data_IF_980273106951
#
_entry.id   IF_980273106951
#
_cell.length_a   1.000
_cell.length_b   1.000
_cell.length_c   1.000
_cell.angle_alpha   90.00
_cell.angle_beta   90.00
_cell.angle_gamma   90.00
#
_symmetry.space_group_name_H-M   'P 1'
#
loop_
_entity.id
_entity.type
_entity.pdbx_description
1 polymer ?
#
# COMPACT_ATOMS: atom_id res chain seq x y z
N UNK A 1 -55.74 -29.51 -20.53
CA UNK A 1 -54.75 -28.98 -20.73
C UNK A 1 -54.23 -28.60 -19.63
N UNK A 2 -53.52 -29.34 -18.39
CA UNK A 2 -53.16 -29.03 -17.31
C UNK A 2 -51.25 -29.13 -17.90
N UNK A 3 -50.25 -28.09 -17.11
CA UNK A 3 -49.23 -27.87 -17.00
C UNK A 3 -48.78 -27.55 -15.83
N UNK A 4 -48.26 -28.72 -15.10
CA UNK A 4 -48.05 -27.50 -13.53
C UNK A 4 -46.76 -27.47 -13.45
N UNK A 5 -46.11 -26.79 -12.44
CA UNK A 5 -45.44 -26.39 -11.58
C UNK A 5 -44.24 -27.05 -11.59
N UNK A 6 -42.67 -26.37 -10.91
CA UNK A 6 -41.94 -26.34 -10.26
C UNK A 6 -40.46 -27.26 -10.92
N UNK A 7 -39.28 -27.13 -10.86
CA UNK A 7 -38.62 -26.41 -9.31
C UNK A 7 -37.73 -25.43 -9.93
N UNK A 8 -37.06 -24.66 -9.22
CA UNK A 8 -35.54 -24.01 -9.02
C UNK A 8 -34.83 -24.71 -7.64
N UNK A 9 -33.67 -25.67 -7.98
CA UNK A 9 -32.63 -25.83 -7.30
C UNK A 9 -31.22 -26.70 -8.32
N UNK A 10 -30.32 -26.14 -7.37
CA UNK A 10 -29.13 -27.10 -7.87
C UNK A 10 -28.03 -25.63 -7.65
N UNK A 11 -27.02 -25.83 -6.71
CA UNK A 11 -25.44 -25.14 -6.32
C UNK A 11 -24.59 -26.10 -7.28
N UNK A 12 -23.78 -25.29 -7.43
CA UNK A 12 -22.28 -25.77 -7.58
C UNK A 12 -21.29 -25.56 -8.59
N UNK A 13 -20.11 -25.20 -8.76
CA UNK A 13 -19.04 -25.36 -9.48
C UNK A 13 -18.75 -25.96 -11.12
N UNK A 14 -17.84 -24.84 -11.37
CA UNK A 14 -16.72 -25.32 -12.30
C UNK A 14 -15.35 -25.21 -12.82
N UNK A 15 -14.69 -26.17 -12.49
CA UNK A 15 -13.65 -25.73 -12.50
C UNK A 15 -13.31 -26.27 -14.32
N UNK A 16 -12.23 -25.51 -15.35
CA UNK A 16 -11.36 -25.65 -15.96
C UNK A 16 -12.15 -26.59 -16.96
N UNK A 17 -12.57 -26.32 -18.18
CA UNK A 17 -11.39 -26.31 -19.49
C UNK A 17 -12.45 -25.72 -20.69
N UNK A 18 -11.59 -25.17 -22.25
CA UNK A 18 -11.67 -25.61 -23.16
C UNK A 18 -12.52 -24.00 -23.93
N UNK A 19 -11.93 -23.57 -24.36
CA UNK A 19 -11.82 -22.41 -25.74
C UNK A 19 -13.42 -21.96 -26.46
N UNK A 20 -14.07 -20.60 -26.31
CA UNK A 20 -13.88 -20.00 -27.29
C UNK A 20 -14.03 -18.64 -27.43
N UNK A 21 -13.60 -17.62 -27.86
CA UNK A 21 -13.28 -15.74 -27.47
C UNK A 21 -14.92 -15.78 -27.87
N UNK A 22 -15.81 -15.21 -27.22
CA UNK A 22 -16.60 -13.58 -27.03
C UNK A 22 -15.74 -12.81 -26.52
N UNK A 23 -15.08 -11.89 -26.90
CA UNK A 23 -15.01 -10.49 -25.94
C UNK A 23 -16.41 -9.92 -26.09
N UNK A 24 -16.75 -10.79 -24.67
CA UNK A 24 -18.00 -9.94 -24.00
C UNK A 24 -17.47 -8.19 -24.06
N UNK A 25 -18.06 -7.29 -23.66
CA UNK A 25 -18.27 -6.41 -23.42
C UNK A 25 -16.66 -6.08 -22.40
N UNK A 26 -15.35 -5.53 -23.19
CA UNK A 26 -14.17 -5.75 -21.69
C UNK A 26 -14.93 -4.22 -20.67
N UNK A 27 -15.19 -5.39 -19.58
CA UNK A 27 -14.90 -4.06 -18.66
C UNK A 27 -14.02 -3.29 -18.44
N UNK A 28 -13.90 -2.32 -19.08
CA UNK A 28 -12.68 -1.38 -18.99
C UNK A 28 -12.18 -1.62 -17.29
N UNK A 29 -10.97 -1.52 -17.06
CA UNK A 29 -10.30 -1.81 -15.20
C UNK A 29 -11.03 -0.23 -14.62
N UNK A 30 -11.94 -0.20 -14.04
CA UNK A 30 -12.61 1.17 -13.72
C UNK A 30 -11.24 1.52 -12.21
N UNK A 31 -10.18 1.56 -12.78
CA UNK A 31 -9.02 1.35 -11.93
C UNK A 31 -8.77 3.46 -11.98
N UNK A 32 -8.80 3.85 -11.19
CA UNK A 32 -8.33 4.84 -10.47
C UNK A 32 -6.63 4.98 -10.50
N UNK A 33 -5.97 3.94 -10.78
CA UNK A 33 -4.22 3.91 -10.11
C UNK A 33 -3.96 2.86 -11.83
N UNK A 34 -2.62 3.75 -12.08
CA UNK A 34 -2.29 2.92 -13.13
C UNK A 34 -0.83 2.62 -12.10
N UNK A 35 -1.04 0.98 -12.51
CA UNK A 35 0.18 -0.03 -12.03
C UNK A 35 1.21 -0.21 -13.16
N UNK A 36 2.45 0.58 -13.13
CA UNK A 36 3.93 0.19 -13.94
C UNK A 36 4.88 -0.20 -13.49
N UNK A 37 5.81 -0.17 -14.47
CA UNK A 37 7.21 -0.59 -13.80
C UNK A 37 7.08 -1.74 -13.36
N UNK A 38 6.19 -2.78 -14.03
CA UNK A 38 6.34 -4.08 -13.11
C UNK A 38 5.52 -4.25 -12.31
N UNK A 39 4.79 -3.15 -11.38
CA UNK A 39 4.20 -3.60 -10.28
C UNK A 39 4.67 -2.48 -9.33
N UNK A 40 6.13 -1.40 -9.42
CA UNK A 40 6.76 -0.69 -8.82
C UNK A 40 6.49 0.59 -8.59
N UNK A 41 5.51 1.42 -9.60
CA UNK A 41 5.28 2.36 -9.89
C UNK A 41 3.69 2.37 -9.90
N UNK A 42 2.99 3.39 -8.84
CA UNK A 42 1.55 4.04 -8.51
C UNK A 42 1.37 5.32 -9.26
N UNK A 43 0.63 5.30 -9.59
CA UNK A 43 0.06 7.16 -10.14
C UNK A 43 -1.59 6.68 -10.17
N UNK A 44 -1.95 7.75 -9.62
CA UNK A 44 -3.81 8.10 -9.50
C UNK A 44 -3.95 8.82 -11.00
N UNK A 45 -4.04 8.53 -12.09
CA UNK A 45 -4.27 9.00 -13.25
C UNK A 45 -5.43 9.03 -13.76
N UNK A 46 -6.92 9.07 -12.87
CA UNK A 46 -8.39 9.26 -13.17
C UNK A 46 -9.07 10.17 -12.64
N UNK A 47 -9.39 11.59 -13.26
CA UNK A 47 -9.67 12.69 -12.64
C UNK A 47 -10.85 12.44 -12.60
N UNK A 48 -11.80 11.51 -12.73
CA UNK A 48 -13.30 11.25 -12.91
C UNK A 48 -13.58 11.06 -11.56
N UNK A 49 -12.98 10.81 -10.41
CA UNK A 49 -13.33 10.64 -9.28
C UNK A 49 -13.07 11.76 -8.40
N UNK A 50 -13.77 12.02 -7.71
CA UNK A 50 -13.52 13.71 -6.85
C UNK A 50 -13.24 12.95 -5.56
N UNK A 51 -12.51 13.54 -4.59
CA UNK A 51 -12.20 13.16 -3.23
C UNK A 51 -12.06 11.70 -2.79
N UNK A 52 -10.98 10.85 -3.08
CA UNK A 52 -10.92 9.84 -2.80
C UNK A 52 -9.51 9.50 -2.18
N UNK A 53 -9.54 8.97 -0.78
CA UNK A 53 -8.28 7.44 -0.08
C UNK A 53 -8.19 7.29 -1.41
N UNK A 54 -7.00 6.70 -1.74
CA UNK A 54 -6.76 5.37 -2.92
C UNK A 54 -5.81 4.81 -1.91
N UNK A 55 -5.83 3.52 -1.36
CA UNK A 55 -5.28 3.01 -0.17
C UNK A 55 -4.49 2.09 -1.22
N UNK A 56 -3.23 1.59 -1.28
CA UNK A 56 -2.48 0.76 -2.54
C UNK A 56 -1.05 0.16 -1.43
N UNK A 57 -1.35 -0.95 -1.05
CA UNK A 57 -0.31 -2.16 -0.62
C UNK A 57 0.33 -2.94 -1.31
N UNK A 58 1.64 -3.67 -1.12
CA UNK A 58 2.03 -4.90 -2.06
C UNK A 58 1.77 -6.35 -1.94
N UNK A 59 1.95 -7.20 -2.57
CA UNK A 59 1.14 -7.92 -2.34
C UNK A 59 2.13 -9.11 -1.73
N UNK A 60 3.35 -9.04 -1.57
CA UNK A 60 4.09 -9.61 -0.32
C UNK A 60 3.62 -9.17 1.02
N UNK A 61 3.44 -10.23 1.89
CA UNK A 61 3.78 -9.92 3.61
C UNK A 61 5.24 -10.25 4.04
N UNK A 62 5.60 -9.60 4.72
CA UNK A 62 7.21 -9.85 5.11
C UNK A 62 7.72 -9.85 6.68
N UNK A 63 7.17 -11.00 6.61
CA UNK A 63 7.52 -11.43 8.38
C UNK A 63 9.01 -11.94 9.05
N UNK A 64 9.60 -11.84 8.28
CA UNK A 64 11.16 -12.68 8.85
C UNK A 64 12.29 -11.84 7.76
N UNK A 65 12.96 -11.06 8.43
CA UNK A 65 14.11 -10.59 8.06
C UNK A 65 14.35 -9.13 8.13
N UNK A 66 15.49 -8.47 7.60
CA UNK A 66 16.07 -6.93 7.77
C UNK A 66 15.50 -6.74 5.83
N UNK A 67 14.96 -5.76 6.27
CA UNK A 67 14.03 -5.18 4.54
C UNK A 67 14.62 -3.86 4.80
N UNK A 68 14.82 -3.38 3.51
CA UNK A 68 15.29 -1.41 3.21
C UNK A 68 14.32 -1.46 1.91
N UNK A 69 13.72 -0.22 1.75
CA UNK A 69 12.02 -0.23 0.87
C UNK A 69 12.01 1.10 0.93
N UNK A 70 12.25 2.17 -0.23
CA UNK A 70 12.64 3.67 -0.81
C UNK A 70 11.03 3.24 -1.26
N UNK A 71 10.47 4.39 -0.86
CA UNK A 71 9.58 5.06 -1.21
C UNK A 71 9.38 6.44 -1.53
N UNK A 72 9.93 6.20 -3.27
CA UNK A 72 10.26 7.63 -3.95
C UNK A 72 8.90 8.18 -4.75
N UNK A 73 9.37 9.56 -3.88
CA UNK A 73 7.76 10.74 -4.45
C UNK A 73 7.66 11.20 -5.64
N UNK A 74 7.80 10.44 -6.19
CA UNK A 74 8.14 10.97 -7.84
C UNK A 74 7.17 12.58 -8.37
N UNK A 75 5.38 12.50 -7.48
CA UNK A 75 4.93 13.54 -8.14
C UNK A 75 4.12 13.96 -6.49
N UNK A 76 4.03 14.56 -6.08
CA UNK A 76 2.97 15.15 -4.83
C UNK A 76 1.95 15.60 -5.14
N UNK A 77 1.74 16.61 -6.28
CA UNK A 77 0.66 17.22 -6.14
C UNK A 77 0.33 18.27 -4.63
N UNK A 78 -0.97 19.12 -4.81
CA UNK A 78 -1.67 20.03 -3.56
C UNK A 78 -1.35 19.36 -2.74
N UNK A 79 -2.05 18.07 -2.92
CA UNK A 79 -2.75 17.31 -1.41
C UNK A 79 -2.02 16.40 -0.63
N UNK A 80 -2.35 16.10 0.23
CA UNK A 80 -1.46 14.72 1.10
C UNK A 80 -1.31 13.84 0.61
N UNK A 81 -0.27 13.14 1.02
CA UNK A 81 0.01 11.60 0.89
C UNK A 81 0.59 10.67 1.70
N UNK A 82 0.42 9.55 2.00
CA UNK A 82 0.75 8.68 3.00
C UNK A 82 1.72 7.38 2.62
N UNK A 83 3.01 7.26 2.96
CA UNK A 83 3.98 6.25 2.85
C UNK A 83 4.44 5.29 3.96
N UNK A 84 4.43 4.26 3.82
CA UNK A 84 4.53 3.33 5.25
C UNK A 84 4.27 1.98 5.09
N UNK A 85 3.55 1.65 6.21
CA UNK A 85 3.11 0.00 6.53
C UNK A 85 1.97 -0.16 6.69
N UNK A 86 1.35 -1.31 6.47
CA UNK A 86 0.33 -1.91 8.12
C UNK A 86 0.27 -3.07 8.46
N UNK A 87 0.37 -4.10 9.59
CA UNK A 87 0.53 -5.41 9.68
C UNK A 87 -0.85 -5.97 8.92
N UNK A 88 -0.49 -7.11 8.54
CA UNK A 88 -1.09 -8.12 8.03
C UNK A 88 -1.90 -8.51 9.33
N UNK A 89 -3.36 -8.96 9.16
CA UNK A 89 -4.16 -8.71 8.04
C UNK A 89 -4.56 -7.46 8.14
N UNK A 90 -4.76 -7.05 6.47
CA UNK A 90 -4.73 -5.35 6.37
C UNK A 90 -5.56 -4.71 7.11
N UNK A 91 -5.16 -3.90 7.86
CA UNK A 91 -6.37 -2.98 8.83
C UNK A 91 -6.21 -1.66 8.15
N UNK A 92 -6.54 -0.73 7.21
CA UNK A 92 -6.80 0.61 6.54
C UNK A 92 -7.49 1.45 7.76
N UNK A 93 -8.21 0.96 9.02
CA UNK A 93 -8.93 1.57 9.09
C UNK A 93 -10.23 2.74 8.89
N UNK A 94 -10.37 4.13 9.24
CA UNK A 94 -11.62 4.64 8.76
C UNK A 94 -11.24 5.17 6.96
N UNK A 95 -11.75 5.25 5.96
CA UNK A 95 -11.97 5.27 4.99
C UNK A 95 -10.50 5.36 3.92
N UNK A 96 -9.54 4.46 4.42
CA UNK A 96 -8.37 3.59 4.14
C UNK A 96 -7.09 4.69 3.91
N UNK A 97 -7.10 6.04 5.09
CA UNK A 97 -6.55 6.59 5.01
C UNK A 97 -5.08 5.86 5.81
N UNK A 98 -3.80 5.45 5.13
CA UNK A 98 -2.49 4.88 5.88
C UNK A 98 -1.88 5.89 7.10
N UNK A 99 -2.04 5.14 7.98
CA UNK A 99 -1.66 5.77 9.59
C UNK A 99 -2.96 6.10 10.40
N UNK A 100 -4.72 5.52 9.64
CA UNK A 100 -5.84 5.62 10.39
C UNK A 100 -6.20 4.77 11.48
N UNK A 101 -5.31 3.40 11.51
CA UNK A 101 -5.37 2.21 12.23
C UNK A 101 -4.48 2.06 13.63
N UNK A 102 -4.57 1.33 14.44
CA UNK A 102 -3.34 1.21 15.31
C UNK A 102 -2.19 0.36 14.57
N UNK A 103 -2.85 -0.87 13.42
CA UNK A 103 -2.09 -1.23 12.54
C UNK A 103 -1.42 -0.89 11.82
N UNK A 104 -1.36 0.61 11.28
CA UNK A 104 -0.98 1.46 10.29
C UNK A 104 0.42 2.28 10.61
N UNK A 105 1.18 2.62 10.58
CA UNK A 105 1.82 4.09 10.43
C UNK A 105 2.55 4.43 8.96
N UNK A 106 2.01 5.26 8.94
CA UNK A 106 2.54 6.68 7.48
C UNK A 106 3.61 7.83 7.76
N UNK A 107 4.55 7.54 7.18
CA UNK A 107 4.87 8.66 6.91
C UNK A 107 4.08 9.99 6.37
N UNK A 108 3.49 11.01 6.69
CA UNK A 108 2.43 12.16 6.26
C UNK A 108 3.88 13.07 5.29
N UNK A 109 4.09 13.54 4.28
CA UNK A 109 5.31 14.47 3.76
C UNK A 109 4.54 15.84 3.98
N UNK A 110 2.81 16.05 4.01
CA UNK A 110 2.82 17.18 4.21
C UNK A 110 2.93 17.59 5.18
N UNK A 111 2.74 17.14 6.64
CA UNK A 111 2.42 17.67 8.07
C UNK A 111 4.33 17.60 8.15
N UNK A 112 4.94 16.67 7.52
CA UNK A 112 6.47 16.02 8.18
C UNK A 112 6.39 15.28 9.36
N UNK A 113 5.55 14.01 9.50
CA UNK A 113 5.30 13.40 10.43
C UNK A 113 5.39 12.13 10.41
N UNK A 114 5.47 11.24 11.43
CA UNK A 114 4.79 9.86 11.84
C UNK A 114 3.48 9.58 12.22
N UNK A 115 2.84 9.39 11.80
CA UNK A 115 1.23 9.08 12.15
C UNK A 115 0.85 7.49 12.29
N UNK A 116 0.27 7.25 13.17
CA UNK A 116 -0.63 6.03 13.74
C UNK A 116 -1.23 6.00 15.06
N UNK A 117 -2.76 5.65 14.38
CA UNK A 117 -4.20 5.68 15.04
C UNK A 117 -4.65 7.14 15.09
N UNK A 118 -4.50 8.10 13.73
CA UNK A 118 -4.67 8.96 13.71
C UNK A 118 -4.23 10.48 14.09
N UNK A 119 -3.11 9.99 15.14
CA UNK A 119 -2.70 10.57 16.22
C UNK A 119 -1.08 10.88 14.75
N UNK A 120 -0.64 12.14 14.84
CA UNK A 120 1.36 12.21 14.62
C UNK A 120 1.93 11.99 15.97
N UNK A 121 2.91 10.76 16.06
CA UNK A 121 3.19 10.27 17.21
C UNK A 121 4.60 10.80 16.86
N UNK A 122 5.26 11.56 15.76
CA UNK A 122 6.59 11.88 16.08
C UNK A 122 6.19 12.94 14.52
N UNK A 123 7.35 14.34 14.89
CA UNK A 123 6.37 15.43 13.88
C UNK A 123 8.36 16.24 14.14
N UNK A 124 7.88 17.16 13.22
CA UNK A 124 9.00 18.10 13.21
C UNK A 124 10.34 17.67 11.99
N UNK A 125 9.66 16.33 11.49
CA UNK A 125 10.63 15.92 10.24
C UNK A 125 10.48 16.98 8.70
N UNK A 126 11.74 16.84 8.12
CA UNK A 126 11.51 17.53 7.21
C UNK A 126 10.20 16.98 6.25
N UNK A 127 9.58 18.35 5.79
CA UNK A 127 8.53 18.05 4.58
C UNK A 127 8.96 18.14 3.41
N UNK A 128 8.45 16.91 2.49
CA UNK A 128 8.31 17.12 1.42
C UNK A 128 8.10 17.64 -0.12
N UNK A 129 8.93 18.76 -0.20
CA UNK A 129 8.20 19.92 -1.26
C UNK A 129 8.97 19.30 -2.94
N UNK A 130 9.58 18.34 -2.94
CA UNK A 130 10.07 18.67 -4.07
C UNK A 130 9.72 17.19 -4.81
N UNK A 131 10.12 17.17 -6.06
CA UNK A 131 9.88 16.08 -6.39
C UNK A 131 10.71 14.85 -6.35
N UNK A 132 10.98 13.30 -6.90
CA UNK A 132 11.69 12.85 -6.50
C UNK A 132 12.53 12.38 -5.12
N UNK A 133 12.01 13.21 -3.82
CA UNK A 133 12.10 12.91 -2.66
C UNK A 133 11.97 11.12 -2.12
N UNK A 134 12.91 11.06 -1.30
CA UNK A 134 12.87 9.81 -0.88
C UNK A 134 12.83 9.48 0.66
N UNK A 135 11.84 8.30 1.01
CA UNK A 135 11.28 8.33 2.45
C UNK A 135 11.51 6.84 2.71
N UNK A 136 12.82 6.30 3.31
CA UNK A 136 13.50 4.90 3.74
C UNK A 136 12.60 4.35 4.82
N UNK A 137 11.76 2.91 4.52
CA UNK A 137 11.18 2.20 5.46
C UNK A 137 12.21 0.74 5.76
N UNK A 138 13.35 0.81 6.77
CA UNK A 138 13.81 -0.06 7.31
C UNK A 138 12.79 -1.30 9.00
N UNK A 139 12.81 -2.13 8.23
CA UNK A 139 12.32 -3.52 8.62
C UNK A 139 13.13 -3.94 9.41
N UNK A 140 13.22 -4.53 10.57
CA UNK A 140 14.00 -5.73 11.14
C UNK A 140 12.85 -6.86 11.92
N UNK A 141 12.50 -7.79 11.04
CA UNK A 141 11.48 -8.58 11.23
C UNK A 141 11.84 -10.22 11.86
N UNK A 142 13.29 -10.35 12.13
CA UNK A 142 13.66 -11.77 12.67
C UNK A 142 13.68 -11.91 13.90
N UNK A 143 14.27 -11.01 14.55
CA UNK A 143 14.72 -10.82 15.88
C UNK A 143 14.24 -9.23 16.71
N UNK A 144 14.10 -8.75 16.01
CA UNK A 144 14.32 -7.08 16.64
C UNK A 144 12.10 -6.82 16.67
N UNK A 145 11.94 -7.09 15.71
CA UNK A 145 10.37 -6.92 15.43
C UNK A 145 10.12 -5.49 15.55
N UNK A 146 11.20 -4.52 14.93
CA UNK A 146 11.08 -2.97 14.86
C UNK A 146 10.68 -2.28 13.00
N UNK A 147 10.38 -1.31 13.12
CA UNK A 147 10.34 -0.48 12.09
C UNK A 147 11.17 0.66 12.22
N UNK A 148 11.94 1.50 11.40
CA UNK A 148 12.01 2.75 11.34
C UNK A 148 12.01 3.76 10.08
N UNK A 149 11.44 4.63 10.07
CA UNK A 149 11.50 5.47 9.10
C UNK A 149 12.73 6.65 8.78
N UNK A 150 13.79 6.70 7.82
CA UNK A 150 14.68 7.68 7.62
C UNK A 150 14.28 8.73 6.66
N UNK A 151 14.07 9.63 6.77
CA UNK A 151 13.49 10.85 6.01
C UNK A 151 14.22 11.81 5.79
N UNK A 152 15.08 11.98 4.31
CA UNK A 152 16.06 13.33 4.68
C UNK A 152 17.41 12.89 5.28
N UNK A 153 17.80 11.55 5.47
CA UNK A 153 18.71 11.12 6.75
C UNK A 153 18.83 11.31 7.85
N UNK A 154 17.78 11.71 8.35
CA UNK A 154 16.86 11.87 9.98
C UNK A 154 16.32 10.46 10.29
N UNK A 155 16.40 9.98 10.85
CA UNK A 155 16.25 8.70 11.19
C UNK A 155 15.33 8.89 12.60
N UNK A 156 13.97 8.63 12.33
CA UNK A 156 12.59 8.36 13.45
C UNK A 156 12.95 7.94 14.71
N UNK A 157 12.41 7.66 16.07
CA UNK A 157 11.65 7.07 16.94
C UNK A 157 11.54 5.49 16.91
N UNK A 158 12.09 4.51 16.85
CA UNK A 158 11.97 2.83 16.38
C UNK A 158 10.82 2.84 17.18
N UNK A 159 10.07 1.90 15.89
CA UNK A 159 8.61 1.59 16.47
C UNK A 159 8.69 0.04 16.65
N UNK A 160 8.22 -0.33 17.82
CA UNK A 160 8.10 -1.74 18.04
C UNK A 160 6.69 -2.18 17.55
N UNK A 161 6.92 -3.10 16.96
CA UNK A 161 5.88 -4.28 16.47
C UNK A 161 5.80 -5.24 16.79
N UNK A 162 4.70 -6.09 16.85
CA UNK A 162 4.43 -7.13 17.60
C UNK A 162 5.03 -8.34 17.38
N UNK A 163 5.30 -9.06 17.98
CA UNK A 163 6.13 -10.47 17.86
C UNK A 163 5.66 -11.05 16.69
N UNK A 164 5.88 -12.01 15.54
CA UNK A 164 5.58 -12.41 14.33
C UNK A 164 4.54 -11.84 13.08
N UNK A 165 4.51 -10.59 13.80
CA UNK A 165 3.88 -9.57 12.82
C UNK A 165 4.39 -9.83 11.27
N UNK A 166 3.64 -10.08 9.94
CA UNK A 166 4.04 -9.60 8.39
C UNK A 166 3.60 -8.12 8.53
N UNK A 167 4.58 -7.38 8.18
CA UNK A 167 4.54 -5.64 7.26
C UNK A 167 3.94 -6.30 5.59
N UNK A 168 3.28 -5.23 5.32
CA UNK A 168 3.15 -4.63 4.51
C UNK A 168 2.89 -3.49 3.90
N UNK A 169 4.12 -2.81 2.72
CA UNK A 169 4.69 -2.35 2.59
C UNK A 169 3.12 -1.20 1.77
N UNK A 170 2.71 -0.17 2.06
CA UNK A 170 1.68 0.56 1.49
C UNK A 170 1.97 1.92 1.22
N UNK A 171 0.78 2.92 0.78
CA UNK A 171 0.85 4.15 0.37
C UNK A 171 -0.81 4.54 0.19
N UNK A 172 -0.73 5.77 0.46
CA UNK A 172 -2.33 6.13 0.15
C UNK A 172 -1.84 7.52 -0.74
N UNK A 173 -3.30 7.91 -1.81
CA UNK A 173 -2.95 8.65 -2.69
C UNK A 173 -4.44 9.31 -1.97
N UNK A 174 -4.17 10.67 -2.40
CA UNK A 174 -5.27 11.52 -2.49
C UNK A 174 -5.50 12.51 -3.41
N UNK A 175 -4.94 12.82 -4.46
CA UNK A 175 -5.45 13.85 -5.47
C UNK A 175 -4.37 12.85 -6.67
N UNK A 176 -6.00 13.59 -7.72
CA UNK A 176 -5.28 13.06 -9.60
C UNK A 176 -3.33 13.63 -9.52
N UNK A 177 -3.30 12.83 -9.91
CA UNK A 177 -1.52 13.13 -10.69
C UNK A 177 -0.57 12.61 -9.22
N UNK A 178 -0.77 11.65 -8.52
CA UNK A 178 0.20 11.31 -7.66
C UNK A 178 0.86 10.41 -7.93
N UNK A 179 1.95 10.43 -7.84
CA UNK A 179 2.59 9.00 -7.94
C UNK A 179 4.06 9.03 -7.37
N UNK A 180 4.36 7.94 -6.74
CA UNK A 180 5.07 6.95 -5.90
C UNK A 180 5.49 5.43 -6.62
N UNK A 181 7.11 5.67 -6.74
CA UNK A 181 7.49 4.01 -6.95
C UNK A 181 7.95 3.62 -5.42
N UNK A 182 8.26 1.64 -5.57
CA UNK A 182 9.28 1.18 -4.42
C UNK A 182 10.29 1.28 -5.25
N UNK A 183 11.36 1.64 -4.80
CA UNK A 183 12.70 1.45 -5.50
C UNK A 183 13.68 1.04 -3.94
N UNK A 184 14.70 0.33 -4.56
CA UNK A 184 15.83 0.22 -3.52
C UNK A 184 15.47 -1.55 -2.85
N UNK A 185 14.06 -2.18 -3.33
CA UNK A 185 13.77 -3.25 -2.24
C UNK A 185 14.94 -4.29 -1.80
N UNK A 186 15.22 -3.92 -0.94
CA UNK A 186 16.67 -4.85 0.10
C UNK A 186 16.50 -5.94 0.71
N UNK A 187 16.65 -7.51 0.27
CA UNK A 187 16.36 -8.12 1.72
C UNK A 187 18.30 -8.39 2.31
N UNK A 188 18.81 -8.10 3.22
CA UNK A 188 20.13 -8.35 3.39
C UNK A 188 19.88 -9.93 4.53
N UNK A 189 19.17 -10.56 4.48
CA UNK A 189 19.42 -12.12 5.08
C UNK A 189 19.93 -12.92 3.98
N UNK A 190 20.76 -12.67 2.55
CA UNK A 190 20.84 -13.44 1.94
C UNK A 190 22.39 -13.42 2.02
N UNK A 191 22.10 -14.47 3.13
CA UNK A 191 23.37 -15.57 2.89
C UNK A 191 23.73 -15.75 1.59
N UNK A 192 24.97 -15.52 1.12
CA UNK A 192 25.71 -16.41 -0.61
C UNK A 192 25.95 -17.82 0.54
N UNK A 193 25.50 -18.71 -0.02
CA UNK A 193 25.14 -19.94 0.00
C UNK A 193 25.60 -20.58 -1.30
#
# INVERSE_FOLDING_TARGET
MELCAEPVDGSIQSSLMGSEKNPGPKSKPNGYLDITNKGDTIEWTNSNVQAAWIPVQTRDSLSSGVYSIDFQINQLCSKQLGVGFLLAPADWGFFGYLGASERAWAYDPYEGAIVNATNAIYTDLPKIEQQDDIVTLQLHLKEECKAIFIVHNIQTPTIHLPKNSAVLPAACLLEHGQKITLTNFKNTNVSSN
#
